data_IF_210508979010
#
_entry.id   IF_210508979010
#
_cell.length_a   1.000
_cell.length_b   1.000
_cell.length_c   1.000
_cell.angle_alpha   90.00
_cell.angle_beta   90.00
_cell.angle_gamma   90.00
#
_symmetry.space_group_name_H-M   'P 1'
#
loop_
_entity.id
_entity.type
_entity.pdbx_description
1 polymer ?
#
# COMPACT_ATOMS: atom_id res chain seq x y z
N UNK A 1 18.59 -19.24 -4.58
CA UNK A 1 17.58 -18.49 -5.59
C UNK A 1 16.72 -19.05 -5.97
N UNK A 2 16.74 -20.12 -6.87
CA UNK A 2 15.52 -20.81 -7.64
C UNK A 2 14.47 -21.29 -6.55
N UNK A 3 14.91 -21.64 -5.13
CA UNK A 3 13.62 -21.97 -4.30
C UNK A 3 12.88 -20.86 -3.37
N UNK A 4 12.97 -19.78 -3.82
CA UNK A 4 12.73 -18.52 -3.37
C UNK A 4 11.82 -17.88 -4.72
N UNK A 5 11.90 -18.07 -6.07
CA UNK A 5 11.56 -17.85 -6.98
C UNK A 5 9.99 -18.83 -7.32
N UNK A 6 10.13 -19.67 -5.92
CA UNK A 6 8.92 -20.49 -6.40
C UNK A 6 7.93 -20.65 -5.70
N UNK A 7 7.65 -19.42 -4.26
CA UNK A 7 6.93 -18.83 -3.32
C UNK A 7 6.74 -17.16 -3.19
N UNK A 8 5.23 -17.43 -3.55
CA UNK A 8 4.96 -15.93 -3.32
C UNK A 8 5.34 -15.08 -1.90
N UNK A 9 5.60 -13.93 -1.83
CA UNK A 9 6.06 -13.39 -0.48
C UNK A 9 4.49 -12.39 -0.97
N UNK A 10 4.09 -12.37 0.61
CA UNK A 10 2.86 -11.69 0.78
C UNK A 10 3.16 -11.21 2.30
N UNK A 11 2.69 -9.89 2.29
CA UNK A 11 2.28 -9.15 3.23
C UNK A 11 2.75 -7.54 3.42
N UNK A 12 2.10 -6.62 4.86
CA UNK A 12 2.12 -5.24 5.23
C UNK A 12 2.50 -4.88 5.85
N UNK A 13 2.25 -3.62 6.04
CA UNK A 13 3.23 -3.21 7.01
C UNK A 13 4.53 -3.19 7.38
N UNK A 14 5.23 -3.40 8.24
CA UNK A 14 6.95 -3.41 8.70
C UNK A 14 7.37 -4.62 7.79
N UNK A 15 6.68 -5.37 6.94
CA UNK A 15 6.94 -5.89 5.78
C UNK A 15 7.64 -5.13 4.56
N UNK A 16 6.73 -3.84 4.67
CA UNK A 16 7.35 -3.08 3.69
C UNK A 16 8.97 -3.27 3.11
N UNK A 17 9.57 -3.17 4.25
CA UNK A 17 11.06 -2.69 4.09
C UNK A 17 11.40 -4.37 3.33
N UNK A 18 10.79 -5.74 3.66
CA UNK A 18 11.51 -6.56 3.17
C UNK A 18 10.77 -6.77 1.75
N UNK A 19 9.74 -5.97 0.95
CA UNK A 19 8.89 -5.96 -0.44
C UNK A 19 10.14 -5.11 -0.68
N UNK A 20 10.77 -3.83 -0.28
CA UNK A 20 12.21 -3.41 -0.76
C UNK A 20 13.82 -4.38 -0.88
N UNK A 21 13.81 -4.74 -0.18
CA UNK A 21 14.71 -5.95 0.08
C UNK A 21 14.75 -6.87 -1.58
N UNK A 22 13.70 -7.35 -1.32
CA UNK A 22 13.26 -8.64 -2.72
C UNK A 22 12.88 -7.79 -3.80
N UNK A 23 12.29 -6.57 -3.86
CA UNK A 23 12.39 -5.96 -4.98
C UNK A 23 14.25 -5.26 -5.70
N UNK A 24 14.99 -5.19 -4.55
CA UNK A 24 16.07 -4.86 -4.85
C UNK A 24 16.98 -6.53 -5.86
N UNK A 25 16.90 -7.78 -5.26
CA UNK A 25 17.17 -8.84 -5.68
C UNK A 25 16.49 -9.26 -6.92
N UNK A 26 15.24 -8.65 -7.85
CA UNK A 26 14.34 -8.85 -8.74
C UNK A 26 13.26 -9.60 -8.40
N UNK A 27 12.97 -9.69 -7.43
CA UNK A 27 11.86 -10.96 -6.64
C UNK A 27 10.64 -9.97 -6.92
N UNK A 28 9.43 -10.71 -7.89
CA UNK A 28 8.21 -9.68 -7.78
C UNK A 28 7.83 -10.47 -6.09
N UNK A 29 6.96 -9.26 -5.58
CA UNK A 29 6.32 -9.44 -3.90
C UNK A 29 4.46 -9.35 -4.22
N UNK A 30 4.08 -9.94 -3.22
CA UNK A 30 2.16 -9.49 -2.93
C UNK A 30 2.25 -8.29 -1.40
N UNK A 31 1.73 -7.17 -1.77
CA UNK A 31 1.42 -6.34 -0.47
C UNK A 31 -0.02 -6.41 -0.61
N UNK A 32 -0.42 -6.46 0.73
CA UNK A 32 -1.39 -5.67 1.01
C UNK A 32 -2.54 -6.88 2.31
N UNK A 33 -2.48 -8.24 2.50
CA UNK A 33 -2.84 -9.02 3.48
C UNK A 33 -1.73 -9.75 3.84
N UNK A 34 -1.89 -10.30 5.23
CA UNK A 34 -1.37 -11.16 5.94
C UNK A 34 -2.45 -12.36 7.02
N UNK A 35 -1.38 -13.04 7.71
CA UNK A 35 -2.43 -14.19 8.27
C UNK A 35 -2.85 -14.00 9.02
N UNK A 36 -2.95 -13.53 10.27
CA UNK A 36 -3.74 -13.12 11.73
C UNK A 36 -5.11 -11.85 11.17
N UNK A 37 -4.61 -11.10 10.53
CA UNK A 37 -5.74 -9.98 10.40
C UNK A 37 -6.51 -10.56 9.22
N UNK A 38 -6.19 -11.21 8.17
CA UNK A 38 -7.14 -11.55 7.17
C UNK A 38 -7.29 -13.17 7.14
N UNK A 39 -6.69 -13.89 7.21
CA UNK A 39 -6.77 -15.10 6.89
C UNK A 39 -7.54 -15.80 7.77
N UNK A 40 -6.79 -15.36 9.12
CA UNK A 40 -7.32 -15.61 10.59
C UNK A 40 -8.36 -15.04 11.20
N UNK A 41 -9.55 -14.26 10.20
CA UNK A 41 -10.16 -13.23 10.95
C UNK A 41 -11.21 -14.16 11.93
N UNK A 42 -11.88 -13.32 12.74
CA UNK A 42 -12.21 -13.62 13.99
C UNK A 42 -13.95 -13.82 13.66
N UNK A 43 -14.17 -13.85 12.80
CA UNK A 43 -15.87 -13.26 12.54
C UNK A 43 -15.80 -15.18 11.81
N UNK A 44 -17.01 -16.02 11.17
CA UNK A 44 -17.27 -17.41 10.82
C UNK A 44 -16.27 -17.32 9.27
N UNK A 45 -16.29 -16.17 8.49
CA UNK A 45 -15.35 -16.40 7.14
C UNK A 45 -14.73 -15.03 7.37
N UNK A 46 -13.50 -14.96 6.18
CA UNK A 46 -12.82 -14.04 5.60
C UNK A 46 -13.78 -12.82 5.29
N UNK A 47 -13.53 -11.36 5.41
CA UNK A 47 -14.31 -10.21 4.65
C UNK A 47 -14.02 -11.18 2.96
N UNK A 48 -15.36 -10.75 2.42
CA UNK A 48 -16.12 -11.57 0.91
C UNK A 48 -14.75 -11.03 -0.22
N UNK A 49 -14.00 -9.13 -0.28
CA UNK A 49 -13.53 -8.81 -0.57
C UNK A 49 -11.80 -9.21 -0.50
N UNK A 50 -11.46 -9.52 0.78
CA UNK A 50 -9.73 -10.02 0.95
C UNK A 50 -9.84 -11.46 0.58
N UNK A 51 -11.04 -12.16 0.67
CA UNK A 51 -10.80 -13.16 0.29
C UNK A 51 -11.11 -13.72 -1.25
N UNK A 52 -11.42 -12.91 -1.95
CA UNK A 52 -11.55 -13.28 -3.72
C UNK A 52 -10.03 -12.73 -4.07
N UNK A 53 -9.06 -11.92 -3.32
CA UNK A 53 -7.76 -11.25 -3.78
C UNK A 53 -6.82 -12.84 -3.17
N UNK A 54 -7.33 -13.07 -2.14
CA UNK A 54 -6.65 -14.58 -1.86
C UNK A 54 -6.34 -15.81 -2.54
N UNK A 55 -7.82 -16.02 -2.70
CA UNK A 55 -8.32 -17.60 -3.82
C UNK A 55 -7.64 -17.58 -4.84
N UNK A 56 -7.95 -15.34 -5.40
CA UNK A 56 -7.22 -15.77 -7.03
C UNK A 56 -5.26 -15.84 -6.65
N UNK A 57 -5.02 -15.47 -5.65
CA UNK A 57 -3.28 -15.34 -6.14
C UNK A 57 -3.11 -16.77 -5.64
N UNK A 58 -3.92 -17.90 -4.80
CA UNK A 58 -3.63 -19.22 -4.46
C UNK A 58 -3.61 -20.21 -5.74
N UNK A 59 -5.25 -19.90 -6.46
CA UNK A 59 -5.31 -20.33 -7.52
C UNK A 59 -4.00 -20.73 -8.94
N UNK A 60 -3.87 -19.33 -8.94
CA UNK A 60 -3.50 -18.67 -10.72
C UNK A 60 -2.33 -18.38 -10.18
N UNK A 61 -1.45 -18.21 -8.72
CA UNK A 61 -0.51 -17.52 -8.50
C UNK A 61 0.15 -16.35 -9.04
N UNK A 62 -1.25 -15.22 -9.18
CA UNK A 62 -1.04 -13.87 -10.20
C UNK A 62 -2.52 -13.04 -9.71
N UNK A 63 -2.56 -11.63 -9.54
CA UNK A 63 -3.70 -10.90 -8.88
C UNK A 63 -3.62 -10.53 -10.83
N UNK A 64 -4.97 -10.33 -11.56
CA UNK A 64 -5.11 -9.80 -12.46
C UNK A 64 -5.38 -8.28 -12.78
N UNK A 65 -6.48 -8.18 -12.21
CA UNK A 65 -7.12 -6.57 -11.80
C UNK A 65 -7.44 -6.70 -10.70
N UNK A 66 -7.34 -5.39 -9.97
CA UNK A 66 -7.60 -4.56 -8.76
C UNK A 66 -8.99 -3.72 -9.21
N UNK A 67 -10.43 -3.94 -8.19
CA UNK A 67 -11.37 -3.06 -8.44
C UNK A 67 -11.54 -2.58 -7.37
N UNK A 68 -12.73 -1.25 -6.80
CA UNK A 68 -12.82 -0.90 -5.55
C UNK A 68 -13.48 -1.40 -5.08
N UNK A 69 -13.47 -2.01 -3.24
CA UNK A 69 -15.15 -2.55 -2.93
C UNK A 69 -15.79 -1.76 -2.61
N UNK A 70 -16.96 -2.09 -2.85
CA UNK A 70 -18.25 -1.66 -2.62
C UNK A 70 -18.72 -1.78 -1.05
N UNK A 71 -17.43 -1.62 -0.08
CA UNK A 71 -17.79 -1.94 1.40
C UNK A 71 -16.74 -1.67 1.98
N UNK A 72 -16.57 -1.15 2.97
CA UNK A 72 -15.83 -0.93 4.08
C UNK A 72 -16.06 -1.45 5.20
N UNK A 73 -14.29 -1.63 6.13
CA UNK A 73 -15.68 -2.23 7.66
C UNK A 73 -14.27 -1.59 8.70
N UNK A 74 -15.03 -1.05 9.85
CA UNK A 74 -14.42 -0.42 10.79
C UNK A 74 -13.85 -1.46 11.54
N UNK A 75 -12.53 -0.83 11.67
CA UNK A 75 -11.20 -2.01 12.68
C UNK A 75 -11.96 -2.36 14.11
N UNK A 76 -11.60 -3.82 13.79
CA UNK A 76 -11.29 -4.19 15.24
C UNK A 76 -10.57 -3.55 16.58
N UNK A 77 -11.33 -3.53 17.77
CA UNK A 77 -11.03 -2.67 18.79
C UNK A 77 -10.01 -3.90 19.82
N UNK A 78 -10.19 -5.03 19.82
CA UNK A 78 -9.63 -6.44 20.04
C UNK A 78 -9.14 -7.43 19.31
N UNK A 79 -8.27 -8.40 19.68
CA UNK A 79 -8.53 -10.06 18.74
C UNK A 79 -8.15 -10.72 20.14
N UNK A 80 -8.91 -10.16 21.18
CA UNK A 80 -9.48 -10.93 22.21
C UNK A 80 -10.37 -12.37 21.88
N UNK A 81 -10.60 -13.36 22.49
CA UNK A 81 -10.88 -14.57 22.68
C UNK A 81 -12.55 -14.34 22.71
N UNK A 82 -13.15 -12.80 22.62
CA UNK A 82 -14.78 -12.21 23.06
C UNK A 82 -14.80 -11.87 21.88
N UNK A 83 -14.03 -11.56 20.61
CA UNK A 83 -14.07 -10.93 19.36
C UNK A 83 -14.66 -12.30 18.51
N UNK A 84 -14.14 -13.27 18.89
CA UNK A 84 -14.46 -14.67 17.81
C UNK A 84 -16.39 -15.14 17.37
N UNK A 85 -15.91 -15.10 16.45
CA UNK A 85 -17.50 -14.86 15.81
C UNK A 85 -18.27 -13.84 15.96
N UNK A 86 -17.96 -12.57 15.99
CA UNK A 86 -18.60 -11.12 16.24
C UNK A 86 -18.35 -10.64 14.63
N UNK A 87 -19.12 -10.52 13.74
CA UNK A 87 -18.36 -9.61 12.84
C UNK A 87 -18.12 -8.05 12.98
N UNK A 88 -17.32 -7.74 11.89
CA UNK A 88 -16.96 -6.22 11.39
C UNK A 88 -18.28 -5.37 11.46
N UNK A 89 -18.10 -4.53 11.61
CA UNK A 89 -19.73 -3.50 11.23
C UNK A 89 -19.21 -2.86 9.67
N UNK A 90 -19.53 -3.28 8.90
CA UNK A 90 -19.70 -2.86 7.39
C UNK A 90 -20.69 -1.80 7.01
N UNK A 91 -20.10 -0.89 6.44
CA UNK A 91 -20.31 0.08 5.58
C UNK A 91 -20.64 0.24 4.19
N UNK A 92 -21.74 1.15 3.36
CA UNK A 92 -21.36 0.96 1.90
C UNK A 92 -20.40 1.99 1.67
N UNK A 93 -19.62 1.71 0.51
CA UNK A 93 -18.09 2.41 -0.19
C UNK A 93 -18.80 2.83 -1.74
N UNK A 94 -19.25 4.18 -1.70
CA UNK A 94 -19.35 4.76 -3.23
C UNK A 94 -18.87 5.40 -3.89
N UNK A 95 -17.72 5.52 -3.56
CA UNK A 95 -16.42 6.55 -3.56
C UNK A 95 -15.61 5.56 -5.06
N UNK A 96 -15.01 4.19 -4.62
CA UNK A 96 -14.74 3.96 -5.35
C UNK A 96 -13.06 4.59 -5.55
N UNK A 97 -12.36 4.67 -6.83
CA UNK A 97 -10.85 5.62 -7.04
C UNK A 97 -11.16 6.43 -7.12
N UNK A 98 -10.73 7.40 -6.97
CA UNK A 98 -10.48 8.85 -7.09
C UNK A 98 -9.25 9.22 -6.98
N UNK A 99 -9.74 10.28 -8.45
CA UNK A 99 -8.31 11.18 -9.19
C UNK A 99 -8.08 12.12 -8.26
N UNK A 100 -7.20 12.86 -7.69
CA UNK A 100 -7.00 14.08 -6.81
C UNK A 100 -6.61 14.68 -7.85
N UNK A 101 -5.42 14.36 -8.62
CA UNK A 101 -5.13 15.41 -9.37
C UNK A 101 -4.40 14.61 -10.48
N UNK A 102 -3.65 15.26 -11.79
CA UNK A 102 -2.92 14.66 -12.97
C UNK A 102 -3.95 14.09 -13.83
N UNK A 103 -3.31 12.78 -14.83
CA UNK A 103 -4.17 11.90 -15.75
C UNK A 103 -5.31 11.07 -14.67
N UNK A 104 -5.97 10.50 -14.97
CA UNK A 104 -6.78 9.08 -14.71
C UNK A 104 -6.30 7.84 -15.55
N UNK A 105 -5.52 8.24 -16.15
CA UNK A 105 -4.60 7.10 -16.74
C UNK A 105 -3.24 7.03 -17.04
N UNK A 106 -2.78 5.66 -16.11
CA UNK A 106 -1.45 5.78 -16.15
C UNK A 106 -0.60 4.68 -15.99
N UNK A 107 0.73 4.54 -16.49
CA UNK A 107 1.49 2.50 -16.16
C UNK A 107 3.12 2.68 -15.27
N UNK A 108 3.16 1.89 -15.19
CA UNK A 108 4.62 1.63 -14.63
C UNK A 108 4.53 0.47 -13.47
N UNK A 109 5.26 -0.10 -13.10
CA UNK A 109 5.23 -1.27 -11.68
C UNK A 109 4.98 -0.61 -10.76
N UNK A 110 4.29 -0.89 -9.90
CA UNK A 110 3.91 -0.83 -8.56
C UNK A 110 5.05 -0.84 -7.12
N UNK A 111 5.65 0.03 -6.43
CA UNK A 111 6.61 -0.53 -5.57
C UNK A 111 6.29 0.63 -4.34
N UNK A 112 6.08 0.67 -2.92
CA UNK A 112 5.94 0.95 -1.76
C UNK A 112 5.64 0.85 -0.89
N UNK A 113 4.29 0.68 0.06
CA UNK A 113 4.05 0.27 1.09
C UNK A 113 3.47 1.39 2.39
N UNK A 114 3.46 1.11 3.54
CA UNK A 114 3.28 1.84 4.63
C UNK A 114 4.31 2.82 4.84
N UNK A 115 3.94 3.83 5.15
CA UNK A 115 4.44 5.20 4.99
C UNK A 115 5.04 5.47 6.20
N UNK A 116 4.75 4.34 7.43
CA UNK A 116 4.94 4.65 8.39
C UNK A 116 6.97 3.65 8.78
N UNK A 117 6.58 2.58 7.98
CA UNK A 117 7.83 1.71 8.14
C UNK A 117 8.48 2.43 6.73
N UNK A 118 7.98 3.44 5.90
CA UNK A 118 9.00 3.96 4.65
C UNK A 118 10.24 5.39 5.69
N UNK A 119 8.97 5.88 7.17
CA UNK A 119 9.54 7.01 7.10
C UNK A 119 10.87 6.30 8.37
N UNK A 120 10.40 5.36 9.29
CA UNK A 120 11.83 4.86 9.61
C UNK A 120 13.04 4.41 9.05
N UNK A 121 12.82 3.92 7.84
CA UNK A 121 13.90 3.78 7.21
C UNK A 121 14.85 5.32 6.52
N UNK A 122 14.45 6.44 6.80
CA UNK A 122 14.98 7.77 7.00
C UNK A 122 15.19 8.16 8.56
N UNK A 123 14.27 8.29 9.75
CA UNK A 123 14.43 8.85 10.68
C UNK A 123 14.71 7.51 12.03
N UNK A 124 15.60 8.07 12.41
CA UNK A 124 16.23 7.28 13.78
C UNK A 124 15.14 7.20 15.00
N UNK A 125 13.90 7.92 15.07
CA UNK A 125 13.13 7.75 16.42
C UNK A 125 12.91 6.54 16.91
N UNK A 126 12.34 5.97 15.89
CA UNK A 126 11.70 4.68 16.45
C UNK A 126 12.69 2.98 16.37
N UNK A 127 13.71 3.00 15.17
CA UNK A 127 14.97 2.47 15.13
C UNK A 127 15.75 2.83 14.99
N UNK A 128 17.14 3.83 15.79
CA UNK A 128 17.79 4.08 15.94
C UNK A 128 19.31 3.90 15.03
N UNK A 129 19.45 2.44 14.53
CA UNK A 129 20.29 2.28 13.21
C UNK A 129 19.57 1.61 12.24
N UNK A 130 18.37 1.69 12.10
CA UNK A 130 18.08 1.74 10.77
C UNK A 130 18.53 2.20 9.37
N UNK A 131 18.07 4.07 9.52
CA UNK A 131 18.38 4.74 8.32
C UNK A 131 20.17 4.29 8.09
N UNK A 132 20.70 3.93 9.00
CA UNK A 132 22.43 3.10 8.82
C UNK A 132 22.08 2.40 8.03
N UNK A 133 21.37 1.43 8.42
CA UNK A 133 21.34 -0.25 7.66
C UNK A 133 20.89 0.48 6.33
N UNK A 134 19.58 0.84 6.18
CA UNK A 134 19.12 0.97 5.23
C UNK A 134 20.21 1.80 3.76
N UNK A 135 20.66 2.86 4.52
CA UNK A 135 22.07 3.61 3.72
C UNK A 135 22.88 2.24 3.20
N UNK A 136 23.32 1.48 4.11
CA UNK A 136 24.40 0.63 4.00
C UNK A 136 23.96 -0.24 2.97
N UNK A 137 23.26 -0.62 2.88
CA UNK A 137 22.63 -2.01 1.76
C UNK A 137 21.61 -1.49 0.50
N UNK A 138 21.48 0.08 0.49
CA UNK A 138 20.88 0.58 -0.69
C UNK A 138 19.57 0.44 -0.14
N UNK A 139 18.65 0.06 0.75
CA UNK A 139 17.31 -0.73 0.89
C UNK A 139 16.37 0.15 0.00
N UNK A 140 16.20 1.61 0.18
CA UNK A 140 15.86 2.64 -0.33
C UNK A 140 16.44 2.84 -1.80
N UNK A 141 15.18 2.34 -2.90
CA UNK A 141 15.32 2.35 -4.18
C UNK A 141 16.26 4.37 -4.20
N UNK A 142 17.13 4.15 -5.41
CA UNK A 142 17.71 5.79 -5.74
C UNK A 142 16.38 5.93 -6.59
N UNK A 143 16.36 7.72 -6.99
CA UNK A 143 15.44 7.83 -8.52
C UNK A 143 15.54 7.74 -9.34
N UNK A 144 16.39 7.11 -9.49
CA UNK A 144 16.78 5.89 -10.86
C UNK A 144 16.32 4.98 -10.97
N UNK A 145 15.90 4.28 -9.86
CA UNK A 145 15.11 2.88 -9.96
C UNK A 145 13.59 3.35 -9.83
N UNK A 146 13.51 4.31 -9.18
CA UNK A 146 11.80 4.97 -9.09
C UNK A 146 11.27 5.54 -10.26
N UNK A 147 12.13 5.48 -11.32
CA UNK A 147 12.03 5.99 -12.91
C UNK A 147 11.05 5.55 -13.49
N UNK A 148 9.79 5.97 -14.07
CA UNK A 148 8.60 5.61 -14.54
C UNK A 148 7.71 4.20 -13.43
N UNK A 149 7.82 4.37 -12.33
CA UNK A 149 7.09 3.31 -11.64
C UNK A 149 6.22 4.19 -10.70
N UNK A 150 4.72 3.59 -10.01
CA UNK A 150 4.20 3.97 -9.43
C UNK A 150 4.13 3.47 -7.85
N UNK A 151 4.01 5.06 -7.11
CA UNK A 151 4.47 4.79 -5.92
C UNK A 151 3.10 4.23 -5.45
N UNK A 152 2.73 2.69 -4.14
CA UNK A 152 2.00 2.84 -3.34
C UNK A 152 2.35 3.55 -1.63
N UNK A 153 1.25 3.94 -1.60
CA UNK A 153 1.47 4.41 0.08
C UNK A 153 0.14 4.47 0.65
N UNK A 154 0.06 3.40 2.00
CA UNK A 154 -0.56 3.78 3.11
C UNK A 154 -0.37 3.84 4.44
N UNK A 155 -1.14 3.99 4.90
CA UNK A 155 -0.91 4.52 6.60
C UNK A 155 -1.23 3.38 7.75
N UNK A 156 -0.64 3.52 8.53
CA UNK A 156 -0.61 2.45 9.88
C UNK A 156 -1.89 2.13 10.49
N UNK A 157 -2.31 1.69 11.20
CA UNK A 157 -2.99 1.39 12.63
C UNK A 157 -2.85 2.24 13.74
N UNK A 158 -1.30 2.87 13.69
CA UNK A 158 -1.14 3.74 14.40
C UNK A 158 -1.27 5.48 14.21
N UNK A 159 -2.05 5.29 12.98
CA UNK A 159 -2.85 6.97 12.57
C UNK A 159 -1.85 7.99 12.71
N UNK A 160 -0.87 7.90 12.13
CA UNK A 160 -0.14 9.49 12.10
C UNK A 160 0.01 10.23 11.79
N UNK A 161 0.48 11.21 12.74
CA UNK A 161 -0.19 12.86 13.03
C UNK A 161 0.59 12.94 11.74
N UNK A 162 -0.87 14.33 11.33
CA UNK A 162 -0.33 15.05 9.77
C UNK A 162 1.03 15.53 9.82
N UNK A 163 1.46 16.20 11.13
CA UNK A 163 2.67 16.57 11.20
C UNK A 163 3.72 15.45 10.95
N UNK A 164 4.06 14.37 10.77
CA UNK A 164 5.06 13.65 10.76
C UNK A 164 4.35 12.73 9.74
N UNK A 165 3.69 12.62 9.14
CA UNK A 165 3.14 12.79 7.50
C UNK A 165 3.61 13.32 7.06
N UNK A 166 3.59 14.50 6.78
CA UNK A 166 4.34 15.71 6.03
C UNK A 166 5.65 15.77 5.88
N UNK A 167 6.27 15.35 6.99
CA UNK A 167 7.88 14.82 7.03
C UNK A 167 8.21 13.42 6.76
N UNK A 168 7.36 12.58 6.83
CA UNK A 168 8.01 11.28 5.87
C UNK A 168 7.90 11.62 4.30
N UNK A 169 6.62 12.69 3.97
CA UNK A 169 6.56 12.72 2.42
C UNK A 169 7.60 13.86 1.98
N UNK A 170 8.25 14.65 2.75
CA UNK A 170 9.65 15.40 2.65
C UNK A 170 10.81 14.74 2.24
N UNK A 171 10.68 13.40 3.29
CA UNK A 171 12.00 12.53 3.24
C UNK A 171 11.48 11.58 1.23
N UNK A 172 10.49 11.19 1.44
CA UNK A 172 10.22 10.91 -0.25
C UNK A 172 10.74 11.77 -1.55
N UNK A 173 10.14 13.55 -1.39
CA UNK A 173 10.43 14.45 -1.63
C UNK A 173 12.39 14.42 -2.33
N UNK A 174 12.62 14.61 -1.02
CA UNK A 174 14.44 14.66 -0.74
C UNK A 174 14.91 13.53 -1.80
N UNK A 175 14.65 12.20 -1.27
CA UNK A 175 14.82 11.01 -2.15
C UNK A 175 15.20 11.10 -4.04
N UNK A 176 13.75 12.16 -4.18
CA UNK A 176 13.69 12.27 -5.40
C UNK A 176 12.45 11.53 -6.23
N UNK A 177 11.60 11.18 -5.22
CA UNK A 177 10.60 10.01 -5.19
C UNK A 177 9.62 10.25 -6.47
N UNK A 178 9.03 11.70 -6.12
CA UNK A 178 8.19 12.28 -6.48
C UNK A 178 8.04 12.72 -8.29
N UNK A 179 9.31 13.14 -8.40
CA UNK A 179 9.81 13.59 -9.93
C UNK A 179 10.11 12.18 -10.22
N UNK A 180 10.33 10.98 -9.99
CA UNK A 180 10.71 9.95 -11.00
C UNK A 180 9.37 9.35 -11.19
N UNK A 181 8.32 9.32 -10.40
CA UNK A 181 7.68 8.40 -10.44
C UNK A 181 6.39 8.55 -11.65
N UNK A 182 5.82 7.76 -12.06
CA UNK A 182 4.73 7.91 -13.01
C UNK A 182 3.13 8.22 -12.38
N UNK A 183 3.12 8.11 -11.48
CA UNK A 183 1.89 8.27 -10.90
C UNK A 183 2.03 7.81 -8.77
N UNK A 184 1.52 7.95 -8.66
CA UNK A 184 0.96 7.89 -7.22
C UNK A 184 -0.19 7.20 -6.51
N UNK A 185 -0.57 6.00 -5.77
CA UNK A 185 -1.74 5.09 -5.48
C UNK A 185 -2.01 5.72 -3.76
N UNK A 186 -3.15 5.60 -3.63
CA UNK A 186 -3.05 5.86 -1.57
C UNK A 186 -4.18 5.06 -1.60
N UNK A 187 -3.82 4.57 -0.54
CA UNK A 187 -4.31 3.12 0.26
C UNK A 187 -5.41 3.88 1.41
N UNK A 188 -6.78 3.91 1.63
CA UNK A 188 -7.42 4.41 2.37
C UNK A 188 -6.90 4.52 4.04
N UNK A 189 -6.90 5.36 4.68
CA UNK A 189 -6.41 5.35 5.83
C UNK A 189 -7.60 4.58 6.86
N UNK A 190 -7.29 3.57 7.95
CA UNK A 190 -7.97 2.87 8.62
C UNK A 190 -8.62 3.52 9.06
N UNK A 191 -9.94 3.31 9.29
CA UNK A 191 -11.45 3.83 9.87
C UNK A 191 -11.24 5.26 9.58
N UNK A 192 -11.23 6.06 7.91
CA UNK A 192 -11.04 7.28 7.52
C UNK A 192 -10.01 8.33 7.87
N UNK A 193 -9.49 7.91 9.10
CA UNK A 193 -8.54 8.91 10.14
C UNK A 193 -7.70 9.86 9.11
N UNK A 194 -7.71 11.42 9.42
CA UNK A 194 -6.69 12.45 8.67
C UNK A 194 -7.02 12.06 7.11
N UNK A 195 -7.88 11.66 6.82
CA UNK A 195 -7.79 11.45 5.27
C UNK A 195 -7.61 12.43 4.50
N UNK A 196 -8.98 14.04 4.81
CA UNK A 196 -8.60 14.53 3.99
C UNK A 196 -7.41 15.28 4.01
N UNK A 197 -6.54 15.49 5.45
CA UNK A 197 -5.40 16.03 5.51
C UNK A 197 -4.42 15.37 4.80
N UNK A 198 -4.28 14.24 5.47
CA UNK A 198 -3.27 13.46 4.14
C UNK A 198 -3.14 13.59 2.69
N UNK A 199 -4.24 14.21 1.92
CA UNK A 199 -4.52 14.00 0.87
C UNK A 199 -4.56 15.43 0.31
N UNK A 200 -4.75 16.20 1.22
CA UNK A 200 -3.85 17.76 0.85
C UNK A 200 -2.57 18.08 1.50
N UNK A 201 -1.91 17.14 2.32
CA UNK A 201 -0.59 17.39 2.77
C UNK A 201 0.32 16.56 1.64
N UNK A 202 -0.34 15.46 0.87
CA UNK A 202 0.26 14.74 -0.11
C UNK A 202 0.11 16.01 -1.24
N UNK A 203 -0.55 16.27 -1.82
CA UNK A 203 -0.45 17.01 -2.76
C UNK A 203 0.38 18.39 -2.87
N UNK A 204 0.27 19.29 -1.16
CA UNK A 204 1.05 20.08 -0.90
C UNK A 204 2.82 19.68 -1.13
N UNK A 205 3.06 18.73 -0.49
CA UNK A 205 4.51 18.37 -1.16
C UNK A 205 4.92 17.77 -2.31
N UNK A 206 3.66 16.89 -2.64
CA UNK A 206 4.49 17.03 -4.06
C UNK A 206 4.72 18.41 -4.89
N UNK A 207 3.24 19.08 -4.95
CA UNK A 207 3.92 20.55 -5.72
C UNK A 207 3.67 20.14 -7.03
N UNK A 208 3.93 19.03 -8.04
CA UNK A 208 3.58 18.72 -9.26
C UNK A 208 1.80 18.62 -9.78
N UNK A 209 1.36 20.21 -10.03
CA UNK A 209 0.18 19.52 -10.59
C UNK A 209 -0.41 18.30 -11.93
N UNK A 210 0.97 17.86 -12.21
CA UNK A 210 0.79 17.39 -13.28
C UNK A 210 1.09 15.31 -12.72
N UNK A 211 1.68 15.16 -11.74
CA UNK A 211 1.70 14.31 -11.34
C UNK A 211 0.56 13.33 -11.22
N UNK A 212 0.24 12.07 -11.66
CA UNK A 212 -1.16 11.63 -11.20
C UNK A 212 -1.35 11.23 -9.67
N UNK A 213 -1.96 11.69 -8.75
CA UNK A 213 -2.42 10.95 -7.82
C UNK A 213 -3.52 10.52 -7.39
N UNK A 214 -3.91 9.35 -7.14
CA UNK A 214 -5.15 8.37 -7.01
C UNK A 214 -5.44 7.22 -5.73
N UNK A 215 -6.77 8.17 -5.05
CA UNK A 215 -6.86 7.52 -3.61
C UNK A 215 -7.92 6.63 -3.62
N UNK A 216 -8.24 6.18 -2.61
CA UNK A 216 -9.41 5.08 -2.10
C UNK A 216 -9.33 3.54 -2.61
N UNK A 217 -7.89 2.99 -2.22
CA UNK A 217 -7.50 1.71 -3.07
C UNK A 217 -7.82 1.03 -1.46
N UNK A 218 -8.64 -0.07 -1.02
CA UNK A 218 -8.79 -0.95 -0.51
C UNK A 218 -7.69 -1.63 0.03
N UNK A 219 -6.42 -1.25 0.24
CA UNK A 219 -4.79 -1.66 0.59
C UNK A 219 -4.19 -1.29 2.01
N UNK A 220 -3.34 -2.05 2.35
CA UNK A 220 -2.95 -1.96 3.95
C UNK A 220 -4.08 -2.18 4.81
N UNK A 221 -3.78 -0.95 5.96
CA UNK A 221 -4.54 -0.81 7.29
C UNK A 221 -5.77 -0.94 7.04
N UNK A 222 -6.84 -0.38 6.24
CA UNK A 222 -8.32 -0.48 6.14
C UNK A 222 -8.44 -2.04 5.18
N UNK A 223 -9.90 -1.72 5.66
CA UNK A 223 -10.69 -2.76 6.15
C UNK A 223 -11.79 -2.77 4.82
N UNK A 224 -11.80 -3.77 3.50
CA UNK A 224 -11.10 -4.79 3.60
C UNK A 224 -10.21 -4.44 2.40
N UNK A 225 -9.19 -5.00 2.30
CA UNK A 225 -7.97 -5.41 1.73
C UNK A 225 -7.51 -6.39 0.33
N UNK A 226 -7.08 -5.60 -0.72
CA UNK A 226 -6.76 -6.34 -2.00
C UNK A 226 -5.02 -6.69 -1.64
N UNK A 227 -4.77 -7.60 -2.96
CA UNK A 227 -3.17 -7.81 -3.14
C UNK A 227 -2.55 -7.12 -3.96
N UNK A 228 -2.01 -6.45 -4.10
CA UNK A 228 -1.14 -5.82 -4.70
C UNK A 228 0.17 -6.15 -5.18
N UNK A 229 0.58 -6.85 -6.49
CA UNK A 229 1.65 -7.22 -7.34
C UNK A 229 2.90 -6.19 -7.51
N UNK A 230 3.69 -6.77 -6.90
CA UNK A 230 4.95 -5.62 -6.66
C UNK A 230 6.11 -6.35 -7.76
N UNK A 231 6.85 -5.53 -8.47
CA UNK A 231 7.56 -5.67 -9.47
C UNK A 231 6.92 -6.12 -10.71
N UNK A 232 5.56 -6.03 -10.94
CA UNK A 232 4.74 -6.51 -12.50
C UNK A 232 4.01 -5.37 -12.81
N UNK A 233 3.97 -4.64 -14.00
CA UNK A 233 3.78 -3.57 -14.97
C UNK A 233 1.94 -3.40 -14.19
N UNK A 234 1.66 -2.37 -14.17
CA UNK A 234 0.03 -2.18 -13.64
C UNK A 234 -0.24 -1.08 -14.43
N UNK A 235 -1.60 -1.24 -15.42
CA UNK A 235 -2.20 -0.05 -15.47
C UNK A 235 -3.35 -0.10 -15.05
N UNK A 236 -3.25 2.02 -14.53
CA UNK A 236 -4.55 2.52 -13.88
C UNK A 236 -4.88 3.01 -15.01
N UNK A 237 -6.54 2.43 -14.10
CA UNK A 237 -7.83 3.41 -15.29
C UNK A 237 -9.24 3.74 -14.46
N UNK A 238 -8.95 5.03 -13.83
CA UNK A 238 -9.63 5.48 -12.78
C UNK A 238 -11.57 5.57 -13.70
N UNK A 239 -11.30 6.48 -15.04
CA UNK A 239 -12.23 6.07 -15.36
C UNK A 239 -13.36 4.51 -15.65
N UNK A 240 -12.25 3.71 -15.30
CA UNK A 240 -13.04 2.28 -15.96
C UNK A 240 -12.97 1.71 -14.52
N UNK A 241 -12.38 2.37 -13.14
CA UNK A 241 -12.41 2.15 -12.01
C UNK A 241 -11.78 0.56 -12.01
N UNK A 242 -10.15 0.58 -12.22
CA UNK A 242 -9.68 -1.01 -12.55
C UNK A 242 -8.01 -0.65 -12.43
N UNK A 243 -7.20 -1.54 -11.98
CA UNK A 243 -5.89 -1.17 -11.88
C UNK A 243 -5.86 -3.11 -12.59
N UNK A 244 -5.06 -2.82 -13.57
CA UNK A 244 -4.45 -4.04 -14.21
C UNK A 244 -3.29 -4.31 -14.72
N UNK A 245 -2.76 -5.83 -14.52
CA UNK A 245 -1.37 -6.35 -13.94
C UNK A 245 -1.35 -6.90 -15.23
N UNK A 246 0.11 -6.29 -16.62
CA UNK A 246 0.09 -7.04 -17.69
C UNK A 246 1.13 -8.29 -17.52
#
# INVERSE_FOLDING_TARGET
>A
QKAVTQKPFLGFSDTTIDHFMLHKVGLPTFYGQAFLPDICELDKEMLPYTRQYFEELLMTGRIRCIRPSGVWYESRKSYDASQLGIPLRAHEEAGGFRLLQGSGQFRGEILGGCIDSIFDMFDPTRYADMPAICRKYGLFPSAAEWQGKILLLETSEEQMEPAKFRRALEYLKQAGVFAAVSGVLVGKPMDGVWQMEYEKLLLQVIGDPELPVVCGLSVGHALPRCIVPFGVTAQVDVPAQKIEFL
#
